data_IF_748081087638
#
_entry.id   IF_748081087638
#
_cell.length_a   1.000
_cell.length_b   1.000
_cell.length_c   1.000
_cell.angle_alpha   90.00
_cell.angle_beta   90.00
_cell.angle_gamma   90.00
#
_symmetry.space_group_name_H-M   'P 1'
#
loop_
_entity.id
_entity.type
_entity.pdbx_description
1 polymer ?
#
# COMPACT_ATOMS: atom_id res chain seq x y z
N UNK A 1 12.28 -14.04 22.04
CA UNK A 1 10.87 -13.23 21.39
C UNK A 1 11.32 -14.15 20.48
N UNK A 2 10.23 -14.85 19.86
CA UNK A 2 10.27 -16.05 18.58
C UNK A 2 10.01 -15.22 17.20
N UNK A 3 10.98 -15.33 16.49
CA UNK A 3 10.94 -14.74 14.84
C UNK A 3 10.08 -15.70 14.72
N UNK A 4 8.94 -15.05 13.95
CA UNK A 4 7.80 -15.55 13.03
C UNK A 4 6.65 -15.72 13.69
N UNK A 5 6.23 -14.72 14.70
CA UNK A 5 4.98 -14.32 15.18
C UNK A 5 4.41 -13.07 15.05
N UNK A 6 4.93 -11.88 14.61
CA UNK A 6 4.80 -10.83 13.91
C UNK A 6 3.52 -10.59 13.04
N UNK A 7 2.44 -10.05 13.56
CA UNK A 7 1.22 -10.05 12.76
C UNK A 7 0.66 -11.32 12.28
N UNK A 8 0.38 -12.32 12.95
CA UNK A 8 -0.48 -13.29 12.66
C UNK A 8 -1.52 -13.06 12.72
N UNK A 9 -2.31 -11.78 12.92
CA UNK A 9 -4.05 -11.70 12.85
C UNK A 9 -4.24 -11.28 11.78
N UNK A 10 -3.24 -10.76 10.87
CA UNK A 10 -3.29 -10.33 9.55
C UNK A 10 -3.24 -11.28 8.37
N UNK A 11 -3.13 -12.31 9.15
CA UNK A 11 -3.33 -13.66 8.21
C UNK A 11 -5.00 -14.17 8.03
N UNK A 12 -5.58 -13.55 8.38
CA UNK A 12 -7.05 -13.78 7.77
C UNK A 12 -7.74 -12.89 6.71
N UNK A 13 -6.95 -11.99 6.38
CA UNK A 13 -6.55 -11.89 4.32
C UNK A 13 -5.87 -13.13 4.29
N UNK A 14 -6.45 -14.27 4.03
CA UNK A 14 -6.09 -15.68 3.70
C UNK A 14 -5.95 -16.24 1.97
N UNK A 15 -6.48 -14.81 1.47
CA UNK A 15 -6.36 -15.02 0.22
C UNK A 15 -5.62 -14.08 -0.74
N UNK A 16 -4.94 -14.53 -2.22
CA UNK A 16 -4.56 -13.11 -2.65
C UNK A 16 -5.25 -13.32 -3.93
N UNK A 17 -5.18 -12.45 -4.96
CA UNK A 17 -5.78 -11.94 -5.98
C UNK A 17 -4.52 -11.73 -6.71
N UNK A 18 -4.09 -11.76 -7.56
CA UNK A 18 -2.79 -11.43 -9.19
C UNK A 18 -3.69 -11.06 -10.45
N UNK A 19 -2.87 -9.94 -10.78
CA UNK A 19 -4.10 -9.75 -12.11
C UNK A 19 -2.98 -8.90 -13.19
N UNK A 20 -2.82 -9.56 -14.17
CA UNK A 20 -1.94 -8.52 -15.27
C UNK A 20 -2.53 -7.94 -16.15
N UNK A 21 -1.72 -6.78 -16.73
CA UNK A 21 -2.07 -6.08 -17.96
C UNK A 21 -1.15 -5.94 -18.96
N UNK A 22 -0.81 -5.62 -19.90
CA UNK A 22 -0.25 -4.88 -20.96
C UNK A 22 -0.55 -3.97 -22.27
N UNK A 23 -0.40 -3.06 -21.64
CA UNK A 23 -1.12 -1.55 -22.19
C UNK A 23 0.46 -1.44 -23.22
N UNK A 24 -0.33 -0.34 -24.46
CA UNK A 24 0.41 0.04 -25.52
C UNK A 24 0.88 1.99 -24.21
N UNK A 25 1.58 1.86 -24.04
CA UNK A 25 2.17 3.00 -23.23
C UNK A 25 3.36 3.78 -23.68
N UNK A 26 3.68 4.57 -23.26
CA UNK A 26 5.25 5.60 -23.00
C UNK A 26 6.06 4.44 -21.64
N UNK A 27 5.51 4.43 -20.79
CA UNK A 27 5.69 3.77 -19.46
C UNK A 27 6.02 1.85 -19.65
N UNK A 28 5.21 1.73 -20.72
CA UNK A 28 5.42 -0.06 -21.24
C UNK A 28 6.36 -0.38 -21.95
N UNK A 29 6.21 0.74 -22.74
CA UNK A 29 7.55 0.77 -23.89
C UNK A 29 8.99 0.97 -22.91
N UNK A 30 8.96 1.85 -22.60
CA UNK A 30 10.13 2.20 -21.53
C UNK A 30 10.78 0.93 -20.98
N UNK A 31 9.89 0.50 -19.75
CA UNK A 31 9.83 -0.48 -19.21
C UNK A 31 10.73 -1.68 -20.33
N UNK A 32 9.90 -1.89 -21.25
CA UNK A 32 10.96 -2.88 -22.42
C UNK A 32 12.18 -2.46 -22.69
N UNK A 33 12.09 -1.49 -23.19
CA UNK A 33 13.17 -1.13 -23.60
C UNK A 33 14.50 -0.56 -23.13
N UNK A 34 14.15 -0.04 -21.65
CA UNK A 34 15.33 0.03 -20.47
C UNK A 34 15.43 -1.38 -19.42
N UNK A 35 14.22 -2.13 -19.78
CA UNK A 35 14.44 -2.98 -18.50
C UNK A 35 14.23 -2.69 -17.37
N UNK A 36 13.27 -1.22 -16.89
CA UNK A 36 12.86 -0.38 -15.69
C UNK A 36 11.73 -1.53 -15.47
N UNK A 37 12.31 -2.22 -14.38
CA UNK A 37 11.61 -3.29 -13.77
C UNK A 37 11.56 -2.12 -11.87
N UNK A 38 10.25 -1.61 -11.69
CA UNK A 38 9.49 -1.20 -10.24
C UNK A 38 8.25 -1.20 -9.95
N UNK A 39 8.24 -0.82 -8.70
CA UNK A 39 7.22 -1.37 -7.96
C UNK A 39 6.33 0.58 -8.54
N UNK A 40 5.66 0.33 -8.04
CA UNK A 40 4.74 1.73 -8.55
C UNK A 40 3.59 2.04 -7.44
N UNK A 41 3.33 3.46 -7.20
CA UNK A 41 2.76 4.18 -6.28
C UNK A 41 1.38 4.51 -6.99
N UNK A 42 0.32 4.36 -6.80
CA UNK A 42 -0.86 4.07 -7.63
C UNK A 42 -1.93 5.36 -6.41
N UNK A 43 -2.06 6.83 -6.82
CA UNK A 43 -2.19 7.65 -5.76
C UNK A 43 -3.77 7.95 -6.97
N UNK A 44 -5.57 7.98 -6.21
CA UNK A 44 -6.52 8.78 -6.43
C UNK A 44 -6.63 10.08 -6.10
N UNK A 45 -7.34 10.57 -6.73
CA UNK A 45 -7.43 12.17 -6.57
C UNK A 45 -8.93 12.42 -7.23
N UNK A 46 -10.36 11.91 -6.74
CA UNK A 46 -11.36 11.69 -7.75
C UNK A 46 -11.58 11.39 -9.00
N UNK A 47 -10.95 11.75 -9.62
CA UNK A 47 -10.97 11.22 -11.59
C UNK A 47 -9.43 11.07 -12.01
N UNK A 48 -8.81 11.58 -11.04
CA UNK A 48 -7.13 11.37 -11.43
C UNK A 48 -6.17 10.11 -10.67
N UNK A 49 -5.70 9.94 -11.60
CA UNK A 49 -4.90 8.90 -11.04
C UNK A 49 -3.97 9.13 -11.36
N UNK A 50 -2.65 8.95 -10.22
CA UNK A 50 -1.12 9.26 -10.61
C UNK A 50 -0.92 7.82 -10.34
N UNK A 51 0.22 7.66 -11.38
CA UNK A 51 1.09 6.38 -10.95
C UNK A 51 2.59 7.09 -11.07
N UNK A 52 3.57 6.73 -9.99
CA UNK A 52 4.68 6.94 -9.68
C UNK A 52 5.58 5.96 -9.91
N UNK A 53 6.74 6.02 -10.73
CA UNK A 53 7.85 5.02 -10.59
C UNK A 53 8.64 5.41 -10.09
N UNK A 54 9.70 4.39 -9.75
CA UNK A 54 10.98 5.09 -9.25
C UNK A 54 11.99 3.97 -10.11
N UNK A 55 13.35 3.98 -10.06
CA UNK A 55 14.57 3.47 -10.47
C UNK A 55 15.37 4.20 -10.19
N UNK A 56 16.90 3.21 -9.80
CA UNK A 56 18.05 3.83 -9.34
C UNK A 56 18.88 3.99 -10.90
N UNK A 57 19.26 4.85 -11.01
CA UNK A 57 20.14 5.74 -11.92
C UNK A 57 21.60 4.60 -12.59
N UNK A 58 20.99 4.44 -13.67
CA UNK A 58 21.86 3.09 -14.67
C UNK A 58 22.38 4.01 -15.24
N UNK A 59 23.80 4.17 -15.49
CA UNK A 59 25.07 4.77 -16.37
C UNK A 59 24.61 4.47 -18.01
N UNK A 60 23.90 3.17 -18.37
CA UNK A 60 24.31 2.67 -19.39
C UNK A 60 23.43 2.78 -20.68
N UNK A 61 22.64 3.70 -20.29
CA UNK A 61 21.25 4.32 -21.75
C UNK A 61 20.91 5.56 -21.12
N UNK A 62 22.08 6.45 -21.29
CA UNK A 62 21.58 7.75 -21.21
C UNK A 62 20.84 8.57 -22.53
N UNK A 63 20.91 7.99 -23.55
CA UNK A 63 20.29 9.00 -24.52
C UNK A 63 18.26 8.88 -24.30
N UNK A 64 18.36 7.61 -24.28
CA UNK A 64 16.47 6.91 -24.66
C UNK A 64 15.88 7.29 -23.21
N UNK A 65 17.10 7.26 -21.88
CA UNK A 65 16.35 7.59 -20.47
C UNK A 65 16.21 8.82 -20.62
N UNK A 66 16.72 9.57 -20.69
CA UNK A 66 16.77 11.24 -20.57
C UNK A 66 15.41 12.02 -21.67
N UNK A 67 15.14 11.31 -22.69
CA UNK A 67 14.01 11.48 -24.05
C UNK A 67 12.80 10.97 -22.94
N UNK A 68 12.66 9.81 -22.26
CA UNK A 68 11.45 8.98 -21.77
C UNK A 68 11.60 10.40 -19.92
N UNK A 69 12.93 10.58 -19.62
CA UNK A 69 12.42 11.47 -18.20
C UNK A 69 11.81 12.83 -18.34
N UNK A 70 12.60 13.74 -19.27
CA UNK A 70 11.63 14.73 -20.43
C UNK A 70 10.31 14.60 -20.28
N UNK A 71 10.06 13.51 -21.14
CA UNK A 71 8.55 13.46 -21.32
C UNK A 71 7.73 13.06 -20.34
N UNK A 72 8.92 12.34 -19.25
CA UNK A 72 7.60 12.36 -18.02
C UNK A 72 7.73 12.73 -16.69
N UNK A 73 8.14 14.29 -16.87
CA UNK A 73 8.57 14.80 -15.45
C UNK A 73 9.17 14.34 -14.91
N UNK A 74 10.02 14.09 -15.16
CA UNK A 74 11.25 12.82 -14.20
C UNK A 74 12.28 13.67 -13.76
N UNK A 75 12.26 13.43 -12.02
CA UNK A 75 13.51 14.49 -11.67
C UNK A 75 14.35 13.23 -11.05
N UNK A 76 15.78 13.19 -10.92
CA UNK A 76 16.43 12.57 -9.99
C UNK A 76 16.90 13.06 -8.11
N UNK A 77 16.56 12.59 -7.42
CA UNK A 77 16.64 13.12 -6.01
C UNK A 77 17.43 11.59 -5.53
N UNK A 78 18.27 11.84 -4.29
CA UNK A 78 19.08 10.93 -4.07
C UNK A 78 19.88 9.64 -4.75
N UNK A 79 20.06 10.03 -6.01
CA UNK A 79 20.42 8.89 -6.96
C UNK A 79 18.94 7.93 -7.42
N UNK A 80 18.03 8.33 -7.50
CA UNK A 80 16.85 7.61 -8.11
C UNK A 80 16.00 8.86 -8.35
N UNK A 81 15.42 8.08 -9.73
CA UNK A 81 14.64 8.91 -10.89
C UNK A 81 13.32 8.38 -10.17
N UNK A 82 12.92 9.47 -10.01
CA UNK A 82 11.23 9.29 -10.21
C UNK A 82 10.10 9.85 -11.11
N UNK A 83 9.42 9.17 -11.70
CA UNK A 83 8.84 9.63 -12.55
C UNK A 83 7.05 9.78 -12.16
N UNK A 84 6.23 10.62 -12.17
CA UNK A 84 5.11 10.85 -12.06
C UNK A 84 4.43 10.95 -13.51
N UNK A 85 3.10 9.65 -13.80
CA UNK A 85 2.25 10.46 -14.56
C UNK A 85 0.99 9.80 -14.50
N UNK A 86 0.09 11.34 -14.46
CA UNK A 86 -1.44 11.54 -14.23
C UNK A 86 -1.98 10.77 -15.33
N UNK A 87 -2.81 10.27 -14.87
CA UNK A 87 -4.42 9.30 -15.73
C UNK A 87 -5.53 10.32 -15.68
N UNK A 88 -5.67 10.86 -16.79
CA UNK A 88 -7.16 11.76 -16.73
C UNK A 88 -7.66 11.15 -17.38
N UNK A 89 -8.00 10.43 -17.86
CA UNK A 89 -9.26 9.99 -18.81
C UNK A 89 -9.29 8.33 -18.23
N UNK A 90 -10.91 7.88 -18.10
CA UNK A 90 -11.14 6.73 -17.60
C UNK A 90 -10.71 5.53 -18.31
N UNK A 91 -9.67 4.60 -17.47
CA UNK A 91 -9.08 3.40 -17.59
C UNK A 91 -9.50 2.63 -17.15
N UNK A 92 -9.84 1.10 -17.98
CA UNK A 92 -10.84 0.41 -17.46
C UNK A 92 -9.85 -0.23 -16.31
N UNK A 93 -8.64 -0.60 -16.97
CA UNK A 93 -7.86 -1.09 -15.21
C UNK A 93 -7.91 -0.42 -14.03
N UNK A 94 -7.67 0.93 -13.97
CA UNK A 94 -7.88 1.54 -13.02
C UNK A 94 -9.23 1.29 -12.13
N UNK A 95 -10.09 1.52 -13.13
CA UNK A 95 -11.65 0.98 -12.48
C UNK A 95 -11.35 -0.38 -12.07
N UNK A 96 -10.73 -1.28 -12.68
CA UNK A 96 -10.64 -2.74 -12.08
C UNK A 96 -10.46 -2.49 -10.80
N UNK A 97 -9.57 -1.74 -10.70
CA UNK A 97 -8.58 -1.82 -9.28
C UNK A 97 -9.54 -1.22 -8.39
N UNK A 98 -10.00 0.30 -8.76
CA UNK A 98 -11.06 0.79 -7.60
C UNK A 98 -12.46 0.14 -7.35
N UNK A 99 -12.75 -0.56 -8.40
CA UNK A 99 -14.21 -1.44 -8.01
C UNK A 99 -13.45 -2.65 -7.20
N UNK A 100 -12.30 -3.46 -7.12
CA UNK A 100 -11.70 -4.39 -6.12
C UNK A 100 -11.60 -3.99 -5.01
N UNK A 101 -10.89 -2.54 -4.76
CA UNK A 101 -11.22 -1.94 -3.28
C UNK A 101 -12.13 -1.55 -2.76
N UNK A 102 -13.29 -1.23 -3.61
CA UNK A 102 -14.60 -1.43 -2.77
C UNK A 102 -15.08 -2.77 -2.70
N UNK A 103 -14.69 -3.74 -2.77
CA UNK A 103 -14.80 -5.06 -1.92
C UNK A 103 -14.76 -5.07 -0.76
N UNK A 104 -15.09 -5.63 0.45
CA UNK A 104 -14.87 -5.51 1.54
C UNK A 104 -13.54 -6.17 2.10
N UNK A 105 -12.41 -6.20 3.05
CA UNK A 105 -11.44 -7.02 3.25
C UNK A 105 -10.47 -6.86 1.91
N UNK A 106 -10.41 -6.04 0.49
CA UNK A 106 -9.63 -6.29 -0.05
C UNK A 106 -8.62 -5.11 0.21
N UNK A 107 -7.39 -5.36 0.43
CA UNK A 107 -5.95 -4.60 0.35
C UNK A 107 -4.78 -4.76 -0.81
N UNK A 108 -4.72 -3.61 -1.16
CA UNK A 108 -3.98 -3.30 -2.58
C UNK A 108 -2.03 -3.54 -1.74
N UNK A 109 -1.81 -4.14 -2.13
CA UNK A 109 -0.58 -4.70 -1.49
C UNK A 109 0.78 -4.41 -2.11
N UNK A 110 0.94 -4.56 -3.78
CA UNK A 110 1.48 -4.34 -4.44
C UNK A 110 1.10 -4.29 -5.67
N UNK A 111 1.81 -3.09 -6.44
CA UNK A 111 1.24 -2.60 -8.23
C UNK A 111 3.22 -2.94 -8.50
N UNK A 112 3.59 -3.45 -9.69
CA UNK A 112 4.40 -3.48 -10.19
C UNK A 112 4.47 -3.48 -11.36
N UNK A 113 5.90 -2.37 -12.56
CA UNK A 113 5.97 -3.03 -14.35
C UNK A 113 7.01 -3.69 -13.87
N UNK A 114 6.75 -5.01 -15.11
CA UNK A 114 7.99 -5.93 -15.86
C UNK A 114 8.03 -6.08 -16.75
N UNK A 115 8.92 -5.61 -17.68
CA UNK A 115 9.16 -6.08 -19.04
C UNK A 115 7.68 -5.47 -20.11
N UNK A 116 7.63 -3.73 -19.32
CA UNK A 116 6.55 -3.36 -19.85
C UNK A 116 5.02 -4.02 -19.83
N UNK A 117 4.89 -5.21 -17.86
CA UNK A 117 3.27 -5.86 -17.59
C UNK A 117 3.41 -4.86 -17.02
N UNK A 118 2.11 -4.30 -16.61
CA UNK A 118 2.08 -3.97 -15.09
C UNK A 118 1.25 -4.85 -14.71
N UNK A 119 1.69 -5.39 -13.03
CA UNK A 119 0.80 -6.22 -12.35
C UNK A 119 0.51 -6.06 -11.16
N UNK A 120 -0.18 -6.44 -10.33
CA UNK A 120 -1.62 -5.63 -9.45
C UNK A 120 -1.84 -7.03 -8.47
N UNK A 121 -1.20 -7.00 -7.33
CA UNK A 121 -1.97 -7.86 -6.12
C UNK A 121 -2.85 -7.22 -4.82
N UNK A 122 -3.21 -8.08 -4.89
CA UNK A 122 -4.25 -8.16 -3.55
C UNK A 122 -4.53 -8.83 -2.33
N UNK A 123 -4.58 -8.60 -1.10
CA UNK A 123 -4.74 -9.63 -0.18
C UNK A 123 -6.40 -9.39 0.58
N UNK A 124 -6.75 -10.22 0.70
CA UNK A 124 -8.28 -10.44 1.05
C UNK A 124 -8.44 -11.84 1.76
N UNK A 125 -10.19 -11.47 2.96
CA UNK A 125 -10.53 -13.03 3.42
C UNK A 125 -11.13 -13.75 2.26
N UNK A 126 -11.00 -15.03 2.07
CA UNK A 126 -11.86 -15.90 1.45
C UNK A 126 -13.23 -15.91 1.32
N UNK A 127 -13.50 -15.56 2.28
CA UNK A 127 -15.26 -15.19 2.16
C UNK A 127 -15.73 -14.25 1.28
N UNK A 128 -15.06 -13.20 0.32
CA UNK A 128 -15.68 -12.06 -0.60
C UNK A 128 -14.74 -13.12 -1.88
N UNK A 129 -14.69 -14.35 -1.57
CA UNK A 129 -14.21 -14.46 -3.62
C UNK A 129 -15.27 -14.72 -4.41
N UNK A 130 -16.40 -14.67 -3.96
CA UNK A 130 -17.19 -14.97 -5.08
C UNK A 130 -17.90 -13.55 -5.56
N UNK A 131 -17.72 -12.15 -4.46
CA UNK A 131 -17.68 -10.41 -5.25
C UNK A 131 -16.44 -10.53 -6.24
N UNK A 132 -15.61 -11.07 -5.24
CA UNK A 132 -14.21 -10.79 -6.26
C UNK A 132 -14.41 -11.60 -7.88
N UNK A 133 -15.19 -12.66 -7.84
CA UNK A 133 -14.82 -13.57 -9.00
C UNK A 133 -15.97 -12.55 -10.18
N UNK A 134 -17.32 -12.09 -9.36
CA UNK A 134 -18.17 -11.18 -10.55
C UNK A 134 -17.55 -9.76 -10.61
N UNK A 135 -16.93 -9.43 -10.07
CA UNK A 135 -16.09 -8.00 -10.48
C UNK A 135 -15.17 -8.64 -11.91
N UNK A 136 -14.30 -9.72 -11.45
CA UNK A 136 -13.43 -9.79 -12.37
C UNK A 136 -14.07 -10.46 -13.97
N UNK A 137 -14.82 -11.34 -13.54
CA UNK A 137 -15.61 -12.08 -14.62
C UNK A 137 -16.00 -10.83 -15.62
N UNK A 138 -16.72 -9.81 -14.74
CA UNK A 138 -17.43 -8.43 -15.74
C UNK A 138 -16.99 -7.31 -16.24
N UNK A 139 -15.43 -7.40 -15.84
CA UNK A 139 -14.35 -5.89 -15.90
C UNK A 139 -12.98 -6.51 -16.39
N UNK A 140 -12.33 -7.56 -16.05
CA UNK A 140 -11.03 -8.06 -16.70
C UNK A 140 -11.03 -8.50 -18.36
N UNK A 141 -12.59 -8.98 -18.53
CA UNK A 141 -12.87 -9.41 -19.52
C UNK A 141 -13.33 -8.30 -20.62
N UNK A 142 -13.22 -6.89 -19.85
CA UNK A 142 -12.97 -5.81 -21.43
C UNK A 142 -11.91 -5.23 -21.32
N UNK A 143 -10.60 -5.56 -20.55
CA UNK A 143 -9.49 -5.10 -20.68
C UNK A 143 -8.78 -5.89 -21.73
N UNK A 144 -7.93 -5.11 -22.70
CA UNK A 144 -7.45 -5.68 -23.72
C UNK A 144 -5.93 -5.94 -23.23
N UNK A 145 -5.68 -6.84 -23.40
CA UNK A 145 -4.32 -7.82 -22.89
C UNK A 145 -4.48 -7.91 -20.99
N UNK A 146 -5.91 -7.86 -20.56
CA UNK A 146 -5.81 -8.32 -19.15
C UNK A 146 -5.88 -9.69 -18.76
N UNK A 147 -4.85 -10.01 -18.12
CA UNK A 147 -4.98 -11.48 -17.41
C UNK A 147 -5.64 -11.43 -15.58
N UNK A 148 -5.67 -12.68 -15.75
CA UNK A 148 -5.63 -13.24 -14.30
C UNK A 148 -4.46 -14.37 -13.99
N UNK A 149 -4.19 -14.08 -13.33
CA UNK A 149 -2.25 -15.02 -12.97
C UNK A 149 -2.79 -15.72 -11.77
N UNK A 150 -3.44 -15.18 -11.08
CA UNK A 150 -3.58 -16.04 -9.86
C UNK A 150 -4.73 -16.02 -8.83
N UNK A 151 -5.56 -16.61 -8.18
CA UNK A 151 -6.42 -16.18 -7.18
C UNK A 151 -6.58 -17.91 -6.15
N UNK A 152 -6.37 -17.26 -4.74
CA UNK A 152 -6.85 -18.65 -4.38
C UNK A 152 -5.89 -18.03 -2.69
N UNK A 153 -5.67 -19.34 -2.13
CA UNK A 153 -5.34 -19.34 -0.89
C UNK A 153 -3.30 -18.84 -0.74
N UNK A 154 -2.70 -17.59 0.32
CA UNK A 154 -1.80 -16.98 0.57
C UNK A 154 -0.91 -17.77 1.04
N UNK A 155 0.60 -17.38 1.30
CA UNK A 155 1.20 -18.36 2.50
C UNK A 155 1.25 -17.18 3.77
N UNK A 156 0.09 -16.58 4.42
CA UNK A 156 0.80 -15.71 5.48
C UNK A 156 1.16 -14.36 4.93
N UNK A 157 0.79 -13.06 5.60
CA UNK A 157 1.42 -11.94 5.38
C UNK A 157 2.32 -11.43 4.97
N UNK A 158 3.56 -12.45 5.95
CA UNK A 158 4.93 -12.46 5.81
C UNK A 158 5.44 -12.88 4.76
N UNK A 159 4.96 -13.89 4.56
CA UNK A 159 5.01 -14.97 3.08
C UNK A 159 4.56 -14.03 1.60
N UNK A 160 3.63 -13.24 1.70
CA UNK A 160 3.10 -11.90 0.45
C UNK A 160 4.35 -11.18 0.99
N UNK A 161 4.70 -10.90 1.58
CA UNK A 161 5.98 -9.39 2.08
C UNK A 161 7.03 -9.89 1.34
N UNK A 162 7.29 -11.42 1.60
CA UNK A 162 8.64 -11.70 1.29
C UNK A 162 8.67 -11.95 -0.40
N UNK A 163 7.54 -12.47 -0.91
CA UNK A 163 7.44 -12.68 -2.34
C UNK A 163 7.91 -10.98 -2.95
N UNK A 164 7.38 -10.17 -2.11
CA UNK A 164 7.67 -8.35 -2.73
C UNK A 164 9.61 -8.18 -2.71
N UNK A 165 9.83 -8.79 -1.07
CA UNK A 165 11.33 -8.75 -1.11
C UNK A 165 12.35 -8.99 -2.05
N UNK A 166 11.96 -10.45 -2.50
CA UNK A 166 12.64 -11.08 -4.17
C UNK A 166 12.49 -10.35 -5.06
N UNK A 167 11.44 -9.50 -5.29
CA UNK A 167 12.08 -8.61 -6.83
C UNK A 167 11.98 -7.29 -5.96
N UNK A 168 12.17 -6.68 -5.22
CA UNK A 168 12.24 -5.31 -4.60
C UNK A 168 12.27 -5.20 -3.16
N UNK A 169 13.98 -5.13 -2.92
CA UNK A 169 14.65 -4.96 -1.45
C UNK A 169 13.61 -4.12 -0.63
N UNK A 170 12.73 -4.47 0.46
CA UNK A 170 12.36 -4.12 1.34
C UNK A 170 12.93 -3.44 2.88
N UNK A 171 11.88 -2.34 3.07
CA UNK A 171 12.63 -2.20 4.39
C UNK A 171 11.08 -1.92 4.97
N UNK A 172 11.65 -1.82 6.99
CA UNK A 172 10.30 -1.42 7.62
C UNK A 172 10.51 -0.48 8.35
N UNK A 173 10.12 0.71 8.96
CA UNK A 173 9.85 1.45 9.56
C UNK A 173 8.68 1.43 10.50
N UNK A 174 9.27 1.12 12.04
CA UNK A 174 8.39 0.89 13.21
C UNK A 174 8.28 2.16 13.64
N UNK A 175 6.69 3.16 14.35
CA UNK A 175 6.57 4.08 15.13
C UNK A 175 5.84 3.31 16.45
N UNK A 176 6.46 3.84 17.60
CA UNK A 176 5.27 3.80 18.55
C UNK A 176 4.88 5.07 18.57
N UNK A 177 3.49 5.76 18.44
CA UNK A 177 3.03 6.61 19.11
C UNK A 177 2.25 6.55 20.10
N UNK A 178 2.37 7.90 20.98
CA UNK A 178 1.19 8.38 22.31
C UNK A 178 -0.44 8.96 21.84
N UNK A 179 -0.87 8.78 20.82
CA UNK A 179 -2.05 9.63 20.27
C UNK A 179 -2.54 10.32 21.95
N UNK A 180 -3.05 12.02 20.79
CA UNK A 180 -3.72 12.65 22.60
C UNK A 180 -4.94 11.59 22.62
N UNK A 181 -5.80 11.99 23.62
CA UNK A 181 -7.01 11.45 24.19
C UNK A 181 -8.35 11.16 23.53
N UNK A 182 -8.58 12.37 22.83
CA UNK A 182 -9.31 12.49 21.54
C UNK A 182 -9.32 11.45 20.48
N UNK A 183 -8.70 11.14 20.00
CA UNK A 183 -7.78 10.30 18.82
C UNK A 183 -7.70 8.86 19.58
N UNK A 184 -7.92 8.52 20.97
CA UNK A 184 -8.43 7.11 21.31
C UNK A 184 -9.83 6.82 21.88
N UNK A 185 -10.72 8.23 22.02
CA UNK A 185 -12.14 8.08 22.60
C UNK A 185 -12.68 8.07 20.65
N UNK A 186 -14.32 7.78 21.11
CA UNK A 186 -15.26 8.12 20.18
C UNK A 186 -15.38 9.55 19.54
N UNK A 187 -15.87 10.45 18.84
CA UNK A 187 -15.88 9.20 17.24
C UNK A 187 -14.63 8.49 16.66
N UNK A 188 -13.78 9.30 16.91
CA UNK A 188 -12.31 8.95 16.16
C UNK A 188 -11.42 7.52 16.16
N UNK A 189 -12.29 6.53 17.19
CA UNK A 189 -11.37 5.66 17.47
C UNK A 189 -12.66 4.83 18.09
N UNK A 190 -13.38 4.23 16.95
CA UNK A 190 -14.53 3.90 17.13
C UNK A 190 -14.37 2.32 17.25
N UNK A 191 -13.12 1.85 17.67
CA UNK A 191 -12.86 0.37 17.18
C UNK A 191 -12.57 -0.28 18.57
N UNK A 192 -12.49 0.80 20.18
CA UNK A 192 -12.04 0.47 20.97
C UNK A 192 -10.78 0.28 21.64
N UNK A 193 -10.39 -0.34 22.28
CA UNK A 193 -9.16 -0.64 23.19
C UNK A 193 -7.83 -1.18 22.45
N UNK A 194 -8.49 -2.43 21.56
CA UNK A 194 -7.48 -3.11 21.08
C UNK A 194 -7.41 -3.97 20.03
N UNK A 195 -6.73 -3.31 18.72
CA UNK A 195 -7.38 -3.72 17.08
C UNK A 195 -6.07 -4.02 16.49
N UNK A 196 -5.88 -4.52 15.18
CA UNK A 196 -5.14 -4.73 14.41
C UNK A 196 -5.89 -3.91 13.01
N UNK A 197 -5.16 -2.95 12.19
CA UNK A 197 -5.93 -2.49 11.16
C UNK A 197 -4.62 -2.64 9.85
N UNK A 198 -5.10 -2.88 8.67
CA UNK A 198 -4.26 -2.70 7.71
C UNK A 198 -4.68 -1.41 6.84
N UNK A 199 -4.02 -0.81 5.83
CA UNK A 199 -4.62 -0.17 5.26
C UNK A 199 -5.37 -0.29 3.70
N UNK A 200 -6.57 -0.09 3.13
CA UNK A 200 -6.67 -0.86 2.04
C UNK A 200 -6.04 -0.14 0.71
N UNK A 201 -5.69 0.85 1.00
CA UNK A 201 -4.81 1.54 -0.08
C UNK A 201 -3.88 2.30 0.46
N UNK A 202 -2.44 2.25 0.49
CA UNK A 202 -1.70 2.96 1.21
C UNK A 202 -1.28 4.36 0.53
N UNK A 203 -1.95 4.77 -0.64
CA UNK A 203 -2.20 5.99 -0.84
C UNK A 203 -3.68 7.26 -1.11
N UNK A 204 -3.56 8.20 -1.23
CA UNK A 204 -4.28 8.63 -1.21
C UNK A 204 -5.87 8.32 -0.94
N UNK A 205 -6.09 8.49 0.21
CA UNK A 205 -7.32 9.77 0.41
C UNK A 205 -7.33 9.63 1.88
N UNK A 206 -8.05 10.97 2.35
CA UNK A 206 -8.63 11.40 3.42
C UNK A 206 -10.20 11.60 3.18
N UNK A 207 -11.00 10.26 3.66
CA UNK A 207 -11.05 9.42 4.93
C UNK A 207 -9.94 8.25 4.34
N UNK A 208 -9.10 7.75 5.33
CA UNK A 208 -8.35 6.64 5.52
C UNK A 208 -9.31 5.52 5.67
N UNK A 209 -9.54 4.74 4.61
CA UNK A 209 -10.17 3.66 4.61
C UNK A 209 -9.38 1.83 5.07
N UNK A 210 -9.27 1.57 6.24
CA UNK A 210 -8.99 0.33 6.70
C UNK A 210 -10.20 -1.29 7.00
N UNK A 211 -9.21 -1.61 6.78
CA UNK A 211 -9.51 -3.62 7.74
C UNK A 211 -9.07 -3.82 9.18
N UNK A 212 -9.83 -4.12 9.78
CA UNK A 212 -9.68 -3.63 11.37
C UNK A 212 -10.07 -5.55 11.68
N UNK A 213 -9.00 -5.83 12.39
CA UNK A 213 -8.63 -7.34 13.09
C UNK A 213 -9.11 -7.26 14.47
N UNK A 214 -10.15 -7.88 15.15
CA UNK A 214 -10.59 -7.65 16.31
C UNK A 214 -11.40 -8.74 17.25
N UNK A 215 -11.26 -9.34 18.44
CA UNK A 215 -11.67 -10.51 18.63
C UNK A 215 -13.27 -9.83 19.39
N UNK A 216 -13.18 -8.38 19.89
CA UNK A 216 -14.63 -7.88 20.14
C UNK A 216 -15.06 -7.38 19.32
N UNK A 217 -16.75 -7.48 19.43
CA UNK A 217 -17.59 -6.65 18.77
C UNK A 217 -17.72 -4.85 18.76
N UNK A 218 -17.25 -4.51 18.09
CA UNK A 218 -17.11 -2.63 18.21
C UNK A 218 -18.45 -2.25 18.68
N UNK A 219 -18.02 -0.99 19.68
CA UNK A 219 -19.27 -0.19 20.51
C UNK A 219 -20.28 0.52 19.37
N UNK A 220 -20.40 0.47 18.48
CA UNK A 220 -20.95 1.62 17.43
C UNK A 220 -21.23 0.43 16.02
N UNK A 221 -22.29 0.04 15.55
CA UNK A 221 -22.47 -0.71 14.27
C UNK A 221 -22.60 0.54 13.34
N UNK A 222 -22.98 1.11 13.49
CA UNK A 222 -22.98 2.52 12.51
C UNK A 222 -21.99 3.47 11.63
N UNK A 223 -20.53 3.26 11.95
CA UNK A 223 -19.54 3.99 11.35
C UNK A 223 -18.96 2.38 10.66
N UNK A 224 -19.52 1.29 10.47
CA UNK A 224 -19.26 0.37 10.27
C UNK A 224 -20.02 -0.21 9.44
N UNK A 225 -19.00 -1.17 8.16
CA UNK A 225 -19.84 -2.31 7.50
C UNK A 225 -19.42 -3.49 8.15
N UNK A 226 -19.98 -4.23 8.85
CA UNK A 226 -19.82 -5.50 9.47
C UNK A 226 -19.53 -6.62 8.46
N UNK A 227 -18.63 -7.15 7.75
CA UNK A 227 -18.21 -7.54 6.64
C UNK A 227 -17.91 -8.95 6.60
N UNK A 228 -17.43 -9.54 7.61
CA UNK A 228 -16.96 -10.65 7.38
C UNK A 228 -17.17 -11.70 8.70
N UNK A 229 -16.66 -13.21 8.35
CA UNK A 229 -17.04 -14.20 9.22
C UNK A 229 -15.37 -13.93 9.61
N UNK A 230 -15.52 -14.64 11.24
CA UNK A 230 -13.64 -14.45 11.73
C UNK A 230 -13.16 -12.96 12.06
N UNK A 231 -14.09 -11.92 12.83
CA UNK A 231 -13.29 -11.02 13.40
C UNK A 231 -12.98 -10.63 12.61
N UNK A 232 -13.11 -10.10 11.36
CA UNK A 232 -12.48 -9.27 10.09
C UNK A 232 -13.73 -8.20 9.99
N UNK A 233 -13.36 -6.59 9.87
CA UNK A 233 -14.58 -5.98 9.90
C UNK A 233 -13.74 -4.18 9.09
N UNK A 234 -14.51 -3.47 7.88
CA UNK A 234 -13.89 -2.87 7.51
C UNK A 234 -14.60 -1.32 7.85
N UNK A 235 -13.87 -0.07 8.11
CA UNK A 235 -14.18 1.38 8.64
C UNK A 235 -13.47 2.71 7.97
N UNK A 236 -13.83 3.24 8.05
CA UNK A 236 -13.15 5.11 7.50
C UNK A 236 -12.92 5.83 8.33
N UNK A 237 -11.98 6.03 8.60
CA UNK A 237 -11.44 6.72 9.82
C UNK A 237 -10.91 7.98 9.08
N UNK A 238 -10.55 8.97 10.65
CA UNK A 238 -9.87 9.96 10.47
C UNK A 238 -8.43 9.64 11.24
N UNK A 239 -6.85 10.25 10.41
CA UNK A 239 -6.07 9.91 11.75
C UNK A 239 -4.81 11.10 11.35
N UNK A 240 -4.52 12.19 12.02
CA UNK A 240 -3.93 13.40 11.48
C UNK A 240 -2.27 12.71 11.45
N UNK A 241 -1.41 11.73 12.25
CA UNK A 241 -0.33 11.41 11.97
C UNK A 241 -0.24 10.28 10.80
N UNK A 242 -1.33 9.56 10.55
CA UNK A 242 -1.24 8.66 9.21
C UNK A 242 -1.32 9.47 8.14
N UNK A 243 -2.70 10.68 8.09
CA UNK A 243 -2.78 11.41 6.71
C UNK A 243 -1.69 12.28 6.58
N UNK A 244 -0.93 12.60 7.86
CA UNK A 244 0.63 13.57 7.51
C UNK A 244 1.54 12.48 6.49
N UNK A 245 1.09 11.60 7.22
CA UNK A 245 2.63 10.35 6.81
C UNK A 245 2.61 9.90 5.16
N UNK A 246 0.75 9.53 4.90
CA UNK A 246 0.97 9.17 3.75
C UNK A 246 0.99 10.63 2.75
N UNK A 247 0.59 11.32 3.57
CA UNK A 247 0.66 12.75 2.32
C UNK A 247 2.26 13.26 2.21
N UNK A 248 3.28 12.72 2.55
CA UNK A 248 4.71 13.14 2.79
C UNK A 248 4.82 12.25 1.56
N UNK A 249 4.80 11.10 1.80
CA UNK A 249 5.27 9.82 1.09
C UNK A 249 4.48 9.96 -0.37
N UNK A 250 3.85 10.48 -0.53
CA UNK A 250 3.22 11.29 -1.51
C UNK A 250 3.77 12.28 -2.52
N UNK A 251 3.77 13.14 -1.56
CA UNK A 251 4.86 14.31 -2.09
C UNK A 251 6.31 13.80 -2.55
N UNK A 252 6.64 12.93 -1.70
CA UNK A 252 8.07 12.40 -1.90
C UNK A 252 7.97 11.69 -3.33
N UNK A 253 7.21 10.89 -3.42
CA UNK A 253 6.68 10.01 -4.51
C UNK A 253 7.02 8.37 -3.92
N UNK A 254 6.98 8.31 -2.86
CA UNK A 254 7.44 7.01 -2.47
C UNK A 254 6.45 6.16 -2.55
N UNK A 255 7.17 5.06 -2.78
CA UNK A 255 6.03 3.66 -2.92
C UNK A 255 5.63 2.95 -1.25
N UNK A 256 4.74 3.04 -1.03
CA UNK A 256 4.47 2.45 0.10
C UNK A 256 3.67 1.05 -0.30
N UNK A 257 4.28 0.08 0.10
CA UNK A 257 4.24 -1.31 -0.15
C UNK A 257 2.55 -2.06 0.75
N UNK A 258 2.92 -1.75 1.71
CA UNK A 258 1.81 -1.88 2.84
C UNK A 258 2.39 -0.75 4.62
N UNK A 259 1.04 -0.60 4.79
CA UNK A 259 1.10 -0.14 5.94
C UNK A 259 -0.66 -0.30 7.47
N UNK A 260 -0.02 -1.21 8.03
CA UNK A 260 -0.67 -1.79 8.85
C UNK A 260 -0.16 -1.24 10.73
N UNK A 261 -1.05 -1.25 11.70
CA UNK A 261 -1.26 -0.87 13.00
C UNK A 261 -1.35 -1.65 13.62
N UNK A 262 -1.45 -1.75 15.22
CA UNK A 262 -1.83 -1.93 16.55
C UNK A 262 -2.12 -0.70 17.31
N UNK A 263 -3.21 -1.07 17.51
CA UNK A 263 -3.59 -0.15 19.24
C UNK A 263 -3.88 -1.35 20.06
N UNK A 264 -2.77 -1.16 21.01
CA UNK A 264 -3.07 -1.85 22.28
C UNK A 264 -3.51 -0.26 23.45
N UNK A 265 -4.30 0.08 23.95
CA UNK A 265 -4.36 1.63 24.56
C UNK A 265 -3.18 1.75 25.68
N UNK A 266 -2.48 2.59 25.80
CA UNK A 266 -2.94 4.07 25.22
C UNK A 266 -1.75 3.88 23.92
N UNK A 267 -1.10 2.68 23.55
CA UNK A 267 0.00 2.52 22.55
C UNK A 267 -0.54 2.28 21.25
N UNK A 268 -0.29 3.15 20.62
CA UNK A 268 0.05 2.55 19.01
C UNK A 268 0.98 2.87 18.39
N UNK A 269 0.99 1.38 17.31
CA UNK A 269 2.12 0.92 16.87
C UNK A 269 1.62 1.30 15.60
N UNK A 270 2.69 1.51 14.34
CA UNK A 270 2.76 2.12 12.95
C UNK A 270 3.89 1.08 12.45
N UNK A 271 3.85 0.70 11.67
CA UNK A 271 4.52 -0.24 10.43
C UNK A 271 4.65 0.31 9.07
N UNK A 272 5.14 0.42 8.64
CA UNK A 272 5.25 1.04 7.27
C UNK A 272 6.22 0.24 6.75
N UNK A 273 5.82 -0.30 5.52
CA UNK A 273 7.01 -1.19 4.02
C UNK A 273 6.86 -0.87 3.37
N UNK A 274 8.03 -0.13 2.63
CA UNK A 274 8.62 0.31 1.71
C UNK A 274 9.96 -0.10 1.10
N UNK A 275 10.41 0.54 -0.29
CA UNK A 275 11.34 0.03 -0.97
C UNK A 275 12.40 0.42 -0.13
N UNK A 276 13.64 -0.53 0.00
CA UNK A 276 14.69 0.17 0.92
C UNK A 276 15.47 1.11 0.53
N UNK A 277 15.72 1.94 -1.17
CA UNK A 277 16.25 2.82 -1.36
C UNK A 277 15.52 4.14 -1.03
N UNK A 278 14.70 4.45 -0.50
CA UNK A 278 14.06 5.52 0.24
C UNK A 278 14.21 5.59 1.79
N UNK A 279 14.88 4.58 2.76
CA UNK A 279 15.46 4.96 3.98
C UNK A 279 15.89 6.26 4.29
N UNK A 280 16.55 6.91 3.82
CA UNK A 280 17.08 8.10 4.37
C UNK A 280 15.67 8.87 3.99
N UNK A 281 14.34 9.37 3.16
CA UNK A 281 13.77 9.59 2.92
C UNK A 281 12.98 9.78 4.14
N UNK A 282 12.46 8.43 4.69
CA UNK A 282 11.42 7.86 6.00
C UNK A 282 12.06 8.34 6.94
N UNK A 283 13.39 8.54 7.59
CA UNK A 283 14.68 8.96 8.19
C UNK A 283 13.81 9.98 8.53
N UNK A 284 13.83 11.04 7.64
CA UNK A 284 13.31 12.55 7.36
C UNK A 284 11.74 12.62 7.59
N UNK A 285 11.00 12.01 7.03
CA UNK A 285 9.82 12.07 7.34
C UNK A 285 9.65 11.92 9.14
N UNK A 286 10.16 10.78 9.56
CA UNK A 286 10.13 10.47 10.87
C UNK A 286 10.48 11.78 11.67
N UNK A 287 11.66 12.48 11.31
CA UNK A 287 11.81 13.65 12.15
C UNK A 287 10.88 14.45 11.74
N UNK A 288 10.56 15.35 10.89
CA UNK A 288 9.83 16.04 10.96
C UNK A 288 8.35 16.06 11.45
N UNK A 289 8.34 14.98 11.30
CA UNK A 289 6.40 14.43 12.18
C UNK A 289 7.14 14.69 13.54
N UNK A 290 8.10 14.42 14.23
CA UNK A 290 8.44 14.68 15.44
C UNK A 290 8.09 16.20 15.95
N UNK A 291 8.29 17.12 15.13
CA UNK A 291 8.34 18.90 14.65
C UNK A 291 6.92 18.88 14.93
N UNK A 292 6.13 18.48 13.68
CA UNK A 292 4.69 19.05 13.16
C UNK A 292 4.18 18.11 13.69
N UNK A 293 4.21 16.73 14.63
CA UNK A 293 2.66 16.22 15.10
C UNK A 293 3.56 15.95 16.57
N UNK A 294 3.98 16.61 17.73
CA UNK A 294 4.92 16.44 18.56
C UNK A 294 3.78 16.25 19.60
N UNK A 295 2.23 16.48 19.82
CA UNK A 295 1.66 15.83 20.98
C UNK A 295 0.93 14.25 20.40
N UNK A 296 1.33 14.20 19.33
CA UNK A 296 1.36 12.72 19.19
C UNK A 296 2.43 11.42 19.84
N UNK A 297 3.75 12.41 20.51
CA UNK A 297 5.18 11.72 20.99
C UNK A 297 5.46 10.54 20.22
N UNK A 298 6.37 11.09 18.20
CA UNK A 298 6.25 9.94 17.44
C UNK A 298 7.79 9.19 18.11
N UNK A 299 8.03 8.03 18.16
CA UNK A 299 9.31 7.32 18.33
C UNK A 299 9.18 7.01 17.04
N UNK A 300 10.49 6.47 16.02
CA UNK A 300 10.94 5.77 15.32
C UNK A 300 11.56 4.46 16.56
N UNK A 301 11.21 3.22 16.18
CA UNK A 301 11.54 2.30 17.30
C UNK A 301 12.64 1.11 16.45
N UNK A 302 12.34 1.14 15.47
CA UNK A 302 13.50 0.26 14.53
C UNK A 302 13.02 1.35 12.84
N UNK A 303 14.47 0.86 11.84
CA UNK A 303 14.06 0.94 10.82
C UNK A 303 14.81 -0.33 10.19
N UNK A 304 14.70 -1.45 9.53
CA UNK A 304 15.26 -2.75 9.41
C UNK A 304 14.88 -3.33 7.94
N UNK A 305 16.06 -3.60 7.31
CA UNK A 305 15.54 -4.83 6.20
C UNK A 305 14.17 -5.76 6.85
N UNK A 306 13.45 -5.91 5.71
CA UNK A 306 12.25 -7.02 5.64
C UNK A 306 12.79 -8.43 6.69
N UNK A 307 14.03 -8.81 5.93
CA UNK A 307 14.85 -9.98 6.15
C UNK A 307 15.08 -9.92 7.60
N UNK A 308 15.58 -8.95 8.25
CA UNK A 308 16.24 -8.53 9.73
C UNK A 308 14.96 -8.26 10.84
N UNK A 309 13.51 -8.77 10.48
CA UNK A 309 12.50 -8.51 10.83
C UNK A 309 12.01 -9.58 11.11
N UNK A 310 11.89 -10.02 9.89
CA UNK A 310 11.27 -11.65 9.67
C UNK A 310 11.78 -13.23 9.93
N UNK A 311 13.15 -12.97 9.42
CA UNK A 311 13.66 -14.05 9.54
C UNK A 311 15.11 -13.93 10.38
#
# INVERSE_FOLDING_TARGET
MGKGTQFKELDLLDWKLHISFSPESAITRASRKLKINSEVGLYFDGQNTEINLFFQNRREMERDLNIFLRESDGFLENEIWRVRRSIVKRFEYVELIKSLLEIPSFVLISIWIRDGIFHTQFIFNSSQSNKASDIILGKLSTIEEGKLEYVGPNNGFAGILDEIDQRCELSIAQFELLPPKKEMEMPENPMGDHWYRILKKPYGTDPIRGVYIMSEKPSKAEVMTEVIKDSVYEATTDNAFLSYFVSEMHVKRIPTIAAFQKLDKPVFNLWIVFPSLFRNEILKIASDAREDLPNWHPSLKSLASFKEIFN
#
